data_IF_753243116304
#
_entry.id   IF_753243116304
#
_cell.length_a   1.000
_cell.length_b   1.000
_cell.length_c   1.000
_cell.angle_alpha   90.00
_cell.angle_beta   90.00
_cell.angle_gamma   90.00
#
_symmetry.space_group_name_H-M   'P 1'
#
loop_
_entity.id
_entity.type
_entity.pdbx_description
1 polymer ?
#
# COMPACT_ATOMS: atom_id res chain seq x y z
N UNK A 1 -7.16 32.62 18.93
CA UNK A 1 -7.59 31.50 18.15
C UNK A 1 -7.02 31.47 16.64
N UNK A 2 -6.19 31.50 15.88
CA UNK A 2 -5.54 31.14 15.12
C UNK A 2 -5.58 29.53 14.31
N UNK A 3 -7.11 29.48 13.91
CA UNK A 3 -6.92 28.25 12.80
C UNK A 3 -5.92 28.17 11.83
N UNK A 4 -4.77 27.41 12.04
CA UNK A 4 -4.15 27.21 10.76
C UNK A 4 -4.67 26.23 10.14
N UNK A 5 -4.44 27.11 9.05
CA UNK A 5 -5.18 26.15 7.63
C UNK A 5 -3.73 25.31 6.85
N UNK A 6 -3.40 24.36 8.13
CA UNK A 6 -2.82 23.23 7.14
C UNK A 6 -4.36 22.22 6.95
N UNK A 7 -3.78 21.83 5.67
CA UNK A 7 -4.74 20.72 5.48
C UNK A 7 -4.72 19.44 7.12
N UNK A 8 -5.79 19.04 7.16
CA UNK A 8 -5.70 17.95 8.33
C UNK A 8 -5.14 17.04 7.36
N UNK A 9 -4.18 16.48 7.91
CA UNK A 9 -3.68 14.83 7.21
C UNK A 9 -4.88 13.69 6.98
N UNK A 10 -4.85 13.17 6.17
CA UNK A 10 -5.95 12.19 5.40
C UNK A 10 -7.60 13.15 5.19
N UNK A 11 -7.10 14.36 4.94
CA UNK A 11 -8.24 15.23 4.46
C UNK A 11 -9.07 14.54 3.29
N UNK A 12 -8.20 13.88 2.74
CA UNK A 12 -9.31 13.40 1.44
C UNK A 12 -9.78 11.65 1.59
N UNK A 13 -9.66 11.47 2.51
CA UNK A 13 -10.08 10.25 3.35
C UNK A 13 -11.64 10.04 3.12
N UNK A 14 -12.20 9.58 3.05
CA UNK A 14 -13.67 9.17 3.60
C UNK A 14 -13.77 9.13 5.18
N UNK A 15 -13.02 8.10 5.73
CA UNK A 15 -13.04 8.04 7.10
C UNK A 15 -13.20 9.41 7.94
N UNK A 16 -13.98 9.11 9.09
CA UNK A 16 -13.71 10.43 10.16
C UNK A 16 -12.35 10.52 10.65
N UNK A 17 -11.55 11.48 10.53
CA UNK A 17 -10.45 11.72 11.57
C UNK A 17 -11.13 11.92 13.01
N UNK A 18 -10.94 11.28 14.46
CA UNK A 18 -11.04 11.16 15.43
C UNK A 18 -9.83 11.90 16.32
N UNK A 19 -9.96 11.96 17.41
CA UNK A 19 -9.08 12.41 18.68
C UNK A 19 -8.66 11.77 19.48
N UNK A 20 -8.48 10.81 18.78
CA UNK A 20 -7.53 9.21 19.53
C UNK A 20 -6.36 8.79 19.08
N UNK A 21 -5.78 7.61 19.54
CA UNK A 21 -4.84 6.83 18.90
C UNK A 21 -4.58 6.35 18.05
N UNK A 22 -5.63 6.10 17.29
CA UNK A 22 -6.55 5.91 15.88
C UNK A 22 -7.34 6.94 15.07
N UNK A 23 -6.28 7.86 14.55
CA UNK A 23 -7.50 9.02 13.91
C UNK A 23 -8.33 8.32 13.42
N UNK A 24 -7.79 7.61 11.88
CA UNK A 24 -8.95 6.67 11.74
C UNK A 24 -8.38 5.59 11.64
N UNK A 25 -9.27 4.67 12.65
CA UNK A 25 -9.42 3.48 12.77
C UNK A 25 -9.56 1.70 11.94
N UNK A 26 -10.14 2.46 10.94
CA UNK A 26 -10.30 1.09 9.46
C UNK A 26 -8.94 1.04 8.81
N UNK A 27 -8.85 2.27 8.21
CA UNK A 27 -7.70 2.81 7.57
C UNK A 27 -6.13 2.31 8.18
N UNK A 28 -5.91 2.58 9.28
CA UNK A 28 -4.89 2.30 9.96
C UNK A 28 -4.92 0.32 10.35
N UNK A 29 -5.68 -0.01 10.37
CA UNK A 29 -5.77 -1.74 10.55
C UNK A 29 -5.55 -2.37 9.36
N UNK A 30 -6.39 -1.65 8.16
CA UNK A 30 -6.31 -1.91 6.71
C UNK A 30 -4.87 -2.13 6.44
N UNK A 31 -3.73 -1.07 6.85
CA UNK A 31 -2.70 -0.69 6.22
C UNK A 31 -1.53 -1.56 6.94
N UNK A 32 -2.34 -2.35 7.72
CA UNK A 32 -1.37 -4.08 8.29
C UNK A 32 -1.51 -5.13 7.33
N UNK A 33 -1.74 -4.27 5.65
CA UNK A 33 -2.19 -5.66 4.67
C UNK A 33 -0.87 -5.58 4.13
N UNK A 34 0.18 -4.09 4.09
CA UNK A 34 1.08 -3.50 3.34
C UNK A 34 2.51 -4.63 4.19
N UNK A 35 2.53 -4.68 5.77
CA UNK A 35 3.13 -5.54 6.50
C UNK A 35 2.69 -7.00 6.42
N UNK A 36 1.93 -7.32 6.48
CA UNK A 36 1.95 -8.91 5.80
C UNK A 36 2.01 -8.99 4.59
N UNK A 37 2.12 -8.62 3.46
CA UNK A 37 3.13 -8.47 2.34
C UNK A 37 4.18 -8.03 2.03
N UNK A 38 5.10 -7.09 2.98
CA UNK A 38 6.47 -7.07 3.06
C UNK A 38 6.82 -8.44 3.60
N UNK A 39 6.35 -8.92 4.35
CA UNK A 39 6.46 -10.51 5.35
C UNK A 39 6.61 -11.48 4.30
N UNK A 40 5.49 -11.40 3.70
CA UNK A 40 5.82 -12.33 2.59
C UNK A 40 6.76 -12.83 1.58
N UNK A 41 6.76 -11.18 1.00
CA UNK A 41 8.05 -11.00 0.22
C UNK A 41 9.50 -10.93 0.44
N UNK A 42 9.38 -10.79 1.65
CA UNK A 42 10.94 -10.86 2.53
C UNK A 42 11.36 -12.51 2.48
N UNK A 43 10.00 -13.31 2.91
CA UNK A 43 10.41 -14.58 3.08
C UNK A 43 10.51 -15.29 1.94
N UNK A 44 10.06 -14.47 0.58
CA UNK A 44 10.27 -14.88 -0.84
C UNK A 44 11.76 -14.65 -1.22
N UNK A 45 12.01 -13.49 -0.78
CA UNK A 45 13.54 -12.88 -0.79
C UNK A 45 14.57 -13.61 0.20
N UNK A 46 14.31 -14.58 0.93
CA UNK A 46 15.77 -15.19 1.28
C UNK A 46 15.22 -16.48 0.87
N UNK A 47 14.39 -17.14 0.40
CA UNK A 47 14.02 -18.45 -0.28
C UNK A 47 14.47 -18.26 -1.49
N UNK A 48 14.55 -17.04 -2.40
CA UNK A 48 14.80 -17.42 -3.98
C UNK A 48 16.24 -16.96 -3.72
N UNK A 49 17.00 -16.17 -2.96
CA UNK A 49 18.02 -15.14 -2.69
C UNK A 49 18.17 -14.56 -3.83
N UNK A 50 17.05 -13.65 -3.75
CA UNK A 50 16.97 -12.54 -4.45
C UNK A 50 16.99 -10.96 -4.36
N UNK A 51 17.65 -10.26 -4.09
CA UNK A 51 17.71 -8.52 -3.49
C UNK A 51 16.72 -7.90 -3.91
N UNK A 52 16.71 -8.18 -5.42
CA UNK A 52 15.30 -7.74 -6.05
C UNK A 52 13.91 -7.30 -4.78
N UNK A 53 13.50 -9.15 -4.90
CA UNK A 53 12.65 -9.05 -3.50
C UNK A 53 12.80 -8.27 -2.36
N UNK A 54 13.95 -8.47 -1.57
CA UNK A 54 14.36 -8.36 -0.81
C UNK A 54 14.39 -6.04 -0.51
N UNK A 55 14.13 -6.18 -1.45
CA UNK A 55 14.08 -4.33 -2.29
C UNK A 55 12.99 -4.42 -1.82
N UNK A 56 11.95 -4.87 -2.53
CA UNK A 56 10.41 -4.49 -2.34
C UNK A 56 9.78 -4.86 -1.19
N UNK A 57 10.46 -5.81 -0.04
CA UNK A 57 10.08 -6.06 1.02
C UNK A 57 9.80 -4.55 1.70
N UNK A 58 11.42 -4.50 2.03
CA UNK A 58 11.43 -3.56 2.36
C UNK A 58 10.65 -2.17 2.03
N UNK A 59 10.42 -1.84 0.90
CA UNK A 59 9.69 -1.03 0.66
C UNK A 59 8.45 -1.10 1.33
N UNK A 60 7.78 -2.26 0.80
CA UNK A 60 6.71 -2.46 1.59
C UNK A 60 6.05 -2.10 2.78
N UNK A 61 7.71 -2.56 3.61
CA UNK A 61 7.43 -2.57 5.13
C UNK A 61 7.19 -1.04 5.26
N UNK A 62 8.55 -0.11 4.65
CA UNK A 62 7.93 1.30 5.29
C UNK A 62 6.61 1.97 4.56
N UNK A 63 6.08 1.55 3.53
CA UNK A 63 4.40 1.87 3.02
C UNK A 63 3.87 1.55 4.69
N UNK A 64 4.25 -0.06 4.70
CA UNK A 64 3.04 -0.17 6.13
C UNK A 64 3.08 0.32 7.55
N UNK A 65 4.09 0.43 7.50
CA UNK A 65 4.54 1.61 8.54
C UNK A 65 4.26 3.16 8.72
N UNK A 66 4.36 3.57 7.81
CA UNK A 66 3.99 4.95 7.05
C UNK A 66 2.40 5.22 6.88
N UNK A 67 2.11 4.48 6.92
CA UNK A 67 0.42 4.10 6.68
C UNK A 67 -0.06 4.06 7.69
N UNK A 68 0.35 2.86 8.54
CA UNK A 68 -0.17 2.91 10.47
C UNK A 68 -0.29 4.34 10.91
N UNK A 69 1.24 5.30 10.75
CA UNK A 69 1.48 6.22 11.27
C UNK A 69 0.45 7.65 10.96
N UNK A 70 0.11 7.74 9.32
CA UNK A 70 -0.52 8.34 8.64
C UNK A 70 -2.06 8.19 9.46
N UNK A 71 -2.52 7.11 9.45
CA UNK A 71 -4.40 6.71 10.23
C UNK A 71 -3.92 6.86 11.33
N UNK A 72 -3.22 6.25 12.25
CA UNK A 72 -2.96 5.84 13.48
C UNK A 72 -2.93 7.80 14.26
N UNK A 73 -1.98 7.27 14.90
CA UNK A 73 -1.43 8.84 15.59
C UNK A 73 -1.12 10.07 14.91
N UNK A 74 -0.93 10.08 13.76
CA UNK A 74 -0.76 11.24 13.12
C UNK A 74 0.78 12.10 13.71
N UNK A 75 1.63 12.01 13.78
CA UNK A 75 2.45 12.95 14.49
C UNK A 75 3.01 13.23 13.30
N UNK A 76 3.56 14.65 13.45
CA UNK A 76 4.11 15.73 12.45
C UNK A 76 4.70 14.98 11.40
N UNK A 77 5.25 13.92 11.27
CA UNK A 77 6.07 13.15 10.42
C UNK A 77 5.52 12.15 9.77
N UNK A 78 4.31 11.76 9.50
CA UNK A 78 3.67 11.19 9.83
C UNK A 78 2.87 10.91 7.61
N UNK A 79 3.03 12.14 7.32
CA UNK A 79 2.82 12.42 6.18
C UNK A 79 4.12 11.94 5.21
N UNK A 80 5.29 12.84 5.46
CA UNK A 80 6.78 12.32 4.57
C UNK A 80 6.66 11.28 4.73
N UNK A 81 6.21 9.84 5.90
CA UNK A 81 6.12 9.05 5.93
C UNK A 81 5.49 7.81 5.42
N UNK A 82 4.43 8.41 4.93
CA UNK A 82 2.73 7.69 3.71
C UNK A 82 3.61 7.88 2.15
N UNK A 83 4.12 9.36 2.38
CA UNK A 83 3.75 9.27 0.70
C UNK A 83 5.59 8.98 0.37
N UNK A 84 6.76 9.12 0.56
CA UNK A 84 7.64 9.04 0.21
C UNK A 84 8.41 7.15 -0.14
N UNK A 85 7.80 6.21 1.15
CA UNK A 85 7.76 5.16 0.82
C UNK A 85 6.95 4.53 -0.58
N UNK A 86 5.85 5.08 -0.76
CA UNK A 86 4.93 5.02 -1.95
C UNK A 86 5.77 5.24 -3.43
N UNK A 87 6.43 6.63 -2.94
CA UNK A 87 7.39 6.49 -4.80
C UNK A 87 8.74 5.60 -4.24
N UNK A 88 8.91 4.97 -3.45
CA UNK A 88 9.97 4.10 -3.65
C UNK A 88 9.77 2.57 -3.86
N UNK A 89 8.29 2.17 -3.83
CA UNK A 89 8.00 0.80 -4.10
C UNK A 89 7.92 1.41 -5.50
N UNK A 90 7.00 2.46 -6.21
CA UNK A 90 6.80 2.44 -7.35
C UNK A 90 8.08 2.44 -8.39
N UNK A 91 9.13 3.35 -7.97
CA UNK A 91 10.41 2.93 -8.74
C UNK A 91 11.21 1.46 -8.37
N UNK A 92 10.83 0.77 -7.14
CA UNK A 92 11.05 -0.77 -7.23
C UNK A 92 10.73 -1.10 -8.09
N UNK A 93 9.50 -1.35 -8.27
CA UNK A 93 8.88 -2.39 -8.92
C UNK A 93 8.14 -1.89 -10.30
N UNK A 94 9.12 -0.80 -11.09
CA UNK A 94 9.69 -0.08 -11.98
C UNK A 94 10.46 -1.03 -12.99
N UNK A 95 11.69 -0.66 -11.95
CA UNK A 95 13.13 -1.78 -12.27
C UNK A 95 12.83 -3.23 -12.32
N UNK A 96 11.56 -3.44 -11.11
CA UNK A 96 11.76 -5.27 -11.57
C UNK A 96 10.80 -5.98 -12.74
N UNK A 97 9.78 -4.72 -13.11
CA UNK A 97 9.29 -4.69 -14.76
C UNK A 97 10.13 -4.84 -15.68
N UNK A 98 10.84 -3.90 -15.67
CA UNK A 98 12.33 -3.64 -16.79
C UNK A 98 13.02 -5.10 -16.60
N UNK A 99 13.48 -5.18 -15.34
CA UNK A 99 13.82 -6.74 -15.56
C UNK A 99 13.57 -8.04 -15.49
N UNK A 100 12.19 -8.29 -15.26
CA UNK A 100 11.42 -9.43 -15.42
C UNK A 100 10.80 -9.55 -16.59
N UNK A 101 11.30 -9.17 -17.99
CA UNK A 101 10.19 -9.31 -18.88
C UNK A 101 9.95 -10.39 -19.31
N UNK A 102 10.38 -11.72 -19.49
CA UNK A 102 10.24 -12.70 -19.77
C UNK A 102 8.71 -13.43 -18.55
N UNK A 103 8.64 -12.86 -17.84
CA UNK A 103 7.24 -13.36 -16.63
C UNK A 103 6.46 -12.27 -16.73
N UNK A 104 5.67 -12.17 -17.84
CA UNK A 104 4.26 -11.64 -17.73
C UNK A 104 3.31 -11.76 -17.44
N UNK A 105 2.84 -13.08 -16.80
CA UNK A 105 1.24 -13.47 -16.68
C UNK A 105 1.30 -13.07 -14.81
N UNK A 106 2.36 -12.80 -14.01
CA UNK A 106 2.35 -12.33 -12.50
C UNK A 106 1.89 -10.61 -12.74
N UNK A 107 2.97 -9.60 -13.52
CA UNK A 107 2.07 -8.53 -14.02
C UNK A 107 1.19 -8.25 -14.36
N UNK A 108 0.57 -8.81 -14.95
CA UNK A 108 -1.00 -9.08 -15.60
C UNK A 108 -2.10 -9.08 -14.65
N UNK A 109 -1.51 -9.84 -13.52
CA UNK A 109 -2.29 -10.47 -12.43
C UNK A 109 -2.31 -9.19 -11.49
N UNK A 110 -1.10 -8.69 -11.34
CA UNK A 110 -0.72 -7.71 -10.29
C UNK A 110 -1.68 -6.59 -10.71
N UNK A 111 -1.82 -5.92 -12.41
CA UNK A 111 -2.28 -4.97 -12.73
C UNK A 111 -3.77 -5.02 -13.01
N UNK A 112 -4.39 -5.81 -13.18
CA UNK A 112 -5.41 -6.13 -13.26
C UNK A 112 -6.05 -5.90 -11.75
N UNK A 113 -5.38 -6.49 -10.84
CA UNK A 113 -5.88 -6.16 -8.80
C UNK A 113 -5.37 -4.61 -8.28
N UNK A 114 -4.52 -3.94 -9.14
CA UNK A 114 -3.84 -2.65 -9.04
C UNK A 114 -5.10 -1.62 -9.45
N UNK A 115 -5.55 -2.19 -10.57
CA UNK A 115 -6.69 -1.24 -11.19
C UNK A 115 -7.67 -0.99 -10.60
N UNK A 116 -8.59 -2.16 -9.75
CA UNK A 116 -9.13 -2.50 -8.83
C UNK A 116 -9.28 -1.80 -7.31
N UNK A 117 -7.94 -1.39 -6.98
CA UNK A 117 -7.98 -0.58 -6.03
C UNK A 117 -7.72 1.07 -6.46
N UNK A 118 -7.37 1.09 -7.57
CA UNK A 118 -7.15 2.30 -7.90
C UNK A 118 -8.56 3.03 -8.11
N UNK A 119 -9.71 2.19 -8.39
CA UNK A 119 -11.04 2.44 -8.61
C UNK A 119 -11.57 2.19 -7.30
N UNK A 120 -11.48 1.52 -6.61
CA UNK A 120 -11.85 1.41 -5.05
C UNK A 120 -11.49 2.88 -4.54
N UNK A 121 -10.19 3.28 -4.39
CA UNK A 121 -9.76 4.24 -3.56
C UNK A 121 -10.51 5.94 -4.72
N UNK A 122 -10.64 5.49 -6.03
CA UNK A 122 -11.31 6.94 -6.46
C UNK A 122 -12.79 7.00 -6.31
N UNK A 123 -13.43 5.95 -6.20
CA UNK A 123 -14.65 6.02 -5.90
C UNK A 123 -15.55 6.28 -3.99
N UNK A 124 -14.66 5.97 -3.51
CA UNK A 124 -14.37 6.16 -2.14
C UNK A 124 -13.78 7.28 -1.12
N UNK A 125 -13.12 8.25 -2.10
CA UNK A 125 -12.52 9.22 -1.33
C UNK A 125 -13.46 10.22 -0.84
N UNK A 126 -13.60 11.62 0.20
CA UNK A 126 -14.06 12.54 0.68
C UNK A 126 -14.85 13.19 -0.64
N UNK A 127 -16.14 13.36 -0.48
CA UNK A 127 -17.08 14.02 -1.36
C UNK A 127 -17.42 13.25 -2.34
N UNK A 128 -17.21 12.24 -2.43
CA UNK A 128 -17.68 11.08 -3.58
C UNK A 128 -19.34 10.18 -2.83
N UNK A 129 -20.02 9.89 -3.96
CA UNK A 129 -21.42 9.61 -3.46
C UNK A 129 -21.36 8.38 -2.63
N UNK A 130 -20.62 7.52 -2.83
CA UNK A 130 -20.18 5.98 -1.96
C UNK A 130 -18.90 6.40 -0.28
N UNK A 131 -19.22 7.80 -0.22
CA UNK A 131 -17.75 7.97 0.51
C UNK A 131 -19.53 7.92 2.22
N UNK A 132 -19.10 7.07 3.19
CA UNK A 132 -19.52 7.40 4.35
C UNK A 132 -18.77 7.57 5.64
N UNK A 133 -18.71 8.46 6.15
CA UNK A 133 -17.09 8.34 6.96
C UNK A 133 -17.22 7.56 8.50
N UNK A 134 -18.78 7.16 8.95
CA UNK A 134 -18.96 6.22 9.85
C UNK A 134 -19.10 4.72 9.62
N UNK A 135 -18.35 4.75 8.70
CA UNK A 135 -18.92 2.78 8.17
C UNK A 135 -17.64 2.15 8.33
N UNK A 136 -17.70 0.82 8.72
CA UNK A 136 -16.81 0.23 8.77
C UNK A 136 -15.77 -0.58 7.57
N UNK A 137 -17.31 -0.70 6.31
CA UNK A 137 -16.44 -0.51 5.12
C UNK A 137 -15.54 0.81 4.84
N UNK A 138 -14.59 0.97 4.48
CA UNK A 138 -13.73 1.63 3.87
C UNK A 138 -13.51 1.43 2.50
N UNK A 139 -13.56 1.96 1.24
CA UNK A 139 -13.14 1.89 -0.18
C UNK A 139 -11.56 2.12 0.07
N UNK A 140 -11.40 3.35 0.45
CA UNK A 140 -9.73 3.34 1.02
C UNK A 140 -8.97 2.18 1.79
N UNK A 141 -9.65 1.75 2.52
CA UNK A 141 -9.56 0.67 3.32
C UNK A 141 -9.08 -1.43 2.22
N UNK A 142 -10.11 -0.83 1.39
CA UNK A 142 -9.85 -2.32 0.28
C UNK A 142 -9.05 -1.23 -0.73
N UNK A 143 -8.54 -0.23 -0.99
CA UNK A 143 -6.89 0.00 -1.49
C UNK A 143 -5.90 -0.53 -0.70
N UNK A 144 -6.24 0.06 0.10
CA UNK A 144 -4.59 -1.11 1.29
C UNK A 144 -4.48 -2.47 0.81
N UNK A 145 -5.69 -3.38 0.66
CA UNK A 145 -5.39 -4.67 1.27
C UNK A 145 -5.35 -5.02 -0.71
N UNK A 146 -6.10 -4.26 -1.59
CA UNK A 146 -5.88 -4.89 -3.25
C UNK A 146 -4.40 -3.87 -3.52
N UNK A 147 -3.95 -3.29 -3.35
CA UNK A 147 -2.44 -2.58 -3.50
C UNK A 147 -1.38 -3.51 -3.39
N UNK A 148 -1.70 -4.10 -1.57
CA UNK A 148 -0.68 -4.68 -1.08
C UNK A 148 -0.56 -6.11 -1.64
N UNK A 149 -1.83 -6.70 -2.03
CA UNK A 149 -2.02 -8.13 -3.09
C UNK A 149 -1.13 -7.68 -4.63
N UNK A 150 -1.68 -6.80 -5.16
CA UNK A 150 -1.15 -6.51 -6.30
C UNK A 150 0.59 -6.60 -6.52
N UNK A 151 1.03 -5.94 -5.42
CA UNK A 151 2.76 -5.52 -4.86
C UNK A 151 3.01 -7.59 -4.87
N UNK A 152 2.44 -8.37 -4.05
CA UNK A 152 2.75 -9.80 -3.62
C UNK A 152 2.77 -9.80 -4.63
N UNK A 153 1.71 -9.85 -6.07
CA UNK A 153 1.63 -10.69 -6.73
C UNK A 153 2.77 -10.46 -7.90
N UNK A 154 3.05 -9.08 -7.87
CA UNK A 154 4.07 -8.39 -8.74
C UNK A 154 5.27 -8.97 -8.45
N UNK A 155 5.86 -9.36 -7.18
CA UNK A 155 6.80 -9.83 -6.68
C UNK A 155 6.79 -11.90 -7.27
N UNK A 156 6.00 -11.81 -7.67
CA UNK A 156 6.19 -13.39 -8.06
C UNK A 156 6.89 -13.68 -9.00
N UNK A 157 7.35 -12.69 -10.17
CA UNK A 157 7.64 -12.33 -11.28
C UNK A 157 9.16 -12.72 -11.29
N UNK A 158 10.04 -11.97 -10.16
CA UNK A 158 11.21 -12.58 -9.55
C UNK A 158 11.19 -14.33 -9.26
N UNK A 159 10.07 -14.80 -9.21
CA UNK A 159 10.73 -16.33 -8.28
C UNK A 159 11.45 -17.09 -9.70
N UNK A 160 12.35 -17.70 -9.40
CA UNK A 160 12.92 -18.65 -10.10
C UNK A 160 12.16 -19.79 -10.97
N UNK A 161 12.84 -19.62 -12.48
CA UNK A 161 12.26 -20.30 -13.17
C UNK A 161 12.32 -21.88 -12.76
N UNK A 162 11.42 -22.37 -12.96
CA UNK A 162 11.19 -23.60 -12.44
C UNK A 162 12.24 -24.91 -14.30
N UNK A 163 13.06 -25.08 -13.95
CA UNK A 163 13.85 -25.95 -14.73
C UNK A 163 13.07 -27.15 -15.22
N UNK A 164 12.44 -27.40 -15.97
CA UNK A 164 12.06 -28.72 -16.49
C UNK A 164 13.06 -29.42 -16.61
N UNK A 165 12.68 -30.91 -15.77
CA UNK A 165 13.68 -31.99 -15.96
C UNK A 165 12.56 -32.69 -17.14
#
# INVERSE_FOLDING_TARGET
>A
MQVSTLASVGSSDCERIADAALAQPVLALTSLAYVMASAVVLVWSVRWREPFAALAGGALAAVGFGSVAFHGPQPWWAGPAHDWPIIAVAVVYAGMLVRSRRSRSPWLAAAGVFALALAAYAVGRTGSPLCRPDSLWQYHGAWHVLSALAAALAARALAPQRSGL
#
